data_IF_820045207983
#
_entry.id   IF_820045207983
#
_cell.length_a   1.000
_cell.length_b   1.000
_cell.length_c   1.000
_cell.angle_alpha   90.00
_cell.angle_beta   90.00
_cell.angle_gamma   90.00
#
_symmetry.space_group_name_H-M   'P 1'
#
loop_
_entity.id
_entity.type
_entity.pdbx_description
1 polymer ?
#
# COMPACT_ATOMS: atom_id res chain seq x y z
N UNK A 1 26.98 65.63 -9.85
CA UNK A 1 28.54 65.49 -9.37
C UNK A 1 28.53 64.28 -10.40
N UNK A 2 28.37 63.74 -11.66
CA UNK A 2 29.63 63.93 -12.44
C UNK A 2 30.82 62.96 -12.15
N UNK A 3 31.23 61.62 -12.63
CA UNK A 3 32.07 62.06 -13.85
C UNK A 3 32.22 60.28 -14.08
N UNK A 4 32.58 59.62 -14.96
CA UNK A 4 32.45 60.21 -16.41
C UNK A 4 33.69 59.12 -17.07
N UNK A 5 33.29 58.30 -17.90
CA UNK A 5 33.66 57.85 -19.25
C UNK A 5 35.49 57.12 -18.88
N UNK A 6 35.50 55.62 -19.55
CA UNK A 6 36.44 55.27 -20.38
C UNK A 6 36.52 54.39 -21.50
N UNK A 7 36.40 54.33 -22.42
CA UNK A 7 35.95 53.40 -24.09
C UNK A 7 37.50 53.09 -24.08
N UNK A 8 37.48 51.86 -23.97
CA UNK A 8 38.85 51.30 -24.84
C UNK A 8 38.30 50.45 -25.88
N UNK A 9 38.88 50.48 -27.21
CA UNK A 9 38.85 49.89 -28.43
C UNK A 9 39.74 48.54 -28.22
N UNK A 10 39.96 47.45 -28.82
CA UNK A 10 40.67 46.45 -28.81
C UNK A 10 40.04 45.28 -30.38
N UNK A 11 40.07 45.24 -31.29
CA UNK A 11 40.19 44.56 -32.58
C UNK A 11 39.25 43.41 -32.71
N UNK A 12 38.92 43.39 -33.96
CA UNK A 12 38.09 42.48 -34.62
C UNK A 12 39.56 41.79 -35.00
N UNK A 13 39.04 40.09 -35.25
CA UNK A 13 40.00 39.14 -35.62
C UNK A 13 38.94 38.16 -36.51
N UNK A 14 38.91 38.51 -38.04
CA UNK A 14 37.96 37.62 -38.96
C UNK A 14 38.95 36.14 -39.02
N UNK A 15 38.18 34.95 -38.15
CA UNK A 15 38.44 33.51 -38.67
C UNK A 15 37.35 33.24 -39.54
N UNK A 16 37.49 33.14 -41.04
CA UNK A 16 36.88 32.44 -41.88
C UNK A 16 37.45 30.72 -41.55
N UNK A 17 36.39 30.11 -41.30
CA UNK A 17 36.53 28.90 -41.33
C UNK A 17 35.44 28.11 -42.12
N UNK A 18 35.70 27.31 -43.25
CA UNK A 18 34.57 26.51 -44.09
C UNK A 18 33.48 25.70 -43.45
N UNK A 19 32.17 25.80 -43.46
CA UNK A 19 31.08 24.88 -43.53
C UNK A 19 31.78 23.89 -44.71
N UNK A 20 32.09 22.69 -44.07
CA UNK A 20 32.00 21.23 -44.67
C UNK A 20 30.18 20.87 -43.72
N UNK A 21 29.69 21.07 -45.05
CA UNK A 21 28.01 20.26 -44.46
C UNK A 21 28.04 18.86 -44.61
N UNK A 22 28.02 18.22 -43.39
CA UNK A 22 28.26 16.52 -43.08
C UNK A 22 26.72 16.65 -42.81
N UNK A 23 25.85 15.83 -43.83
CA UNK A 23 24.67 15.21 -44.06
C UNK A 23 24.69 14.26 -42.95
N UNK A 24 24.08 14.18 -41.06
CA UNK A 24 23.96 12.77 -40.69
C UNK A 24 22.26 12.21 -40.55
N UNK A 25 22.18 11.05 -40.90
CA UNK A 25 21.11 11.00 -41.24
C UNK A 25 20.05 11.04 -39.71
N UNK A 26 18.68 11.81 -39.98
CA UNK A 26 17.80 12.02 -38.38
C UNK A 26 17.39 10.59 -38.36
N UNK A 27 18.07 9.53 -37.50
CA UNK A 27 17.49 8.56 -37.04
C UNK A 27 16.59 8.69 -36.01
N UNK A 28 15.35 8.26 -36.83
CA UNK A 28 13.55 8.62 -35.90
C UNK A 28 14.56 7.97 -34.75
N UNK A 29 14.56 8.98 -33.58
CA UNK A 29 14.07 8.58 -32.50
C UNK A 29 12.73 8.35 -31.85
N UNK A 30 12.32 6.75 -31.99
CA UNK A 30 11.49 6.12 -31.46
C UNK A 30 12.13 6.65 -30.01
N UNK A 31 11.06 7.84 -29.76
CA UNK A 31 10.79 7.55 -28.02
C UNK A 31 9.48 6.55 -27.74
N UNK A 32 10.56 5.76 -26.92
CA UNK A 32 10.06 4.67 -26.04
C UNK A 32 9.53 5.78 -25.04
N UNK A 33 7.64 5.93 -25.39
CA UNK A 33 7.42 5.88 -23.86
C UNK A 33 7.58 4.91 -23.03
N UNK A 34 8.48 5.22 -21.88
CA UNK A 34 9.06 4.24 -20.86
C UNK A 34 7.28 4.49 -19.98
N UNK A 35 6.92 3.46 -20.75
CA UNK A 35 5.81 2.94 -19.39
C UNK A 35 6.00 3.27 -18.04
N UNK A 36 5.33 3.77 -17.36
CA UNK A 36 5.84 3.94 -16.18
C UNK A 36 5.99 2.08 -15.63
N UNK A 37 7.05 1.94 -14.66
CA UNK A 37 7.49 0.80 -14.16
C UNK A 37 7.23 0.10 -13.30
N UNK A 38 5.93 1.31 -12.33
CA UNK A 38 5.23 0.71 -11.55
C UNK A 38 3.88 0.25 -10.83
N UNK A 39 3.12 0.69 -12.04
CA UNK A 39 1.56 0.30 -11.86
C UNK A 39 1.52 -1.33 -12.22
N UNK A 40 2.24 -2.11 -12.47
CA UNK A 40 1.81 -3.34 -12.56
C UNK A 40 2.74 -4.47 -11.58
N UNK A 41 4.21 -4.00 -10.63
CA UNK A 41 4.94 -4.75 -10.17
C UNK A 41 4.70 -4.73 -8.91
N UNK A 42 4.10 -4.50 -8.18
CA UNK A 42 3.13 -4.47 -6.97
C UNK A 42 1.84 -5.52 -7.02
N UNK A 43 1.19 -5.36 -7.78
CA UNK A 43 -0.25 -6.21 -7.79
C UNK A 43 0.33 -7.47 -8.60
N UNK A 44 1.23 -7.77 -9.20
CA UNK A 44 1.85 -9.60 -9.99
C UNK A 44 2.47 -9.53 -8.86
N UNK A 45 3.41 -9.26 -8.47
CA UNK A 45 4.74 -9.44 -7.36
C UNK A 45 3.59 -9.71 -6.07
N UNK A 46 2.89 -9.46 -5.68
CA UNK A 46 2.04 -9.60 -4.22
C UNK A 46 0.96 -10.88 -4.57
N UNK A 47 0.82 -11.15 -5.96
CA UNK A 47 -0.04 -12.05 -6.44
C UNK A 47 0.80 -13.55 -6.29
N UNK A 48 2.07 -13.14 -6.76
CA UNK A 48 3.01 -14.63 -6.70
C UNK A 48 3.49 -14.61 -5.92
N UNK A 49 3.25 -14.24 -4.13
CA UNK A 49 3.71 -14.27 -2.98
C UNK A 49 2.76 -14.20 -1.78
N UNK A 50 1.22 -14.71 -2.93
CA UNK A 50 0.15 -15.23 -1.61
C UNK A 50 0.40 -16.67 -1.53
N UNK A 51 -0.15 -16.44 0.42
CA UNK A 51 0.00 -17.33 0.59
C UNK A 51 -1.30 -18.37 0.58
N UNK A 52 -0.84 -19.78 0.60
CA UNK A 52 -1.88 -21.19 0.36
C UNK A 52 -2.44 -21.24 1.42
N UNK A 53 -1.98 -20.83 2.73
CA UNK A 53 -3.23 -21.18 4.28
C UNK A 53 -3.94 -20.03 4.21
N UNK A 54 -4.26 -19.11 3.52
CA UNK A 54 -5.46 -17.93 3.75
C UNK A 54 -6.90 -18.76 3.29
N UNK A 55 -7.31 -18.74 4.02
CA UNK A 55 -9.27 -19.04 3.95
C UNK A 55 -10.03 -18.19 3.06
N UNK A 56 -10.04 -18.35 1.89
CA UNK A 56 -10.85 -16.92 0.57
C UNK A 56 -12.82 -17.49 0.66
N UNK A 57 -13.50 -16.36 1.60
CA UNK A 57 -14.24 -16.92 1.33
C UNK A 57 -14.93 -16.32 -0.26
N UNK A 58 -16.30 -17.21 -0.46
CA UNK A 58 -16.23 -17.16 -2.15
C UNK A 58 -16.88 -15.78 -2.56
N UNK A 59 -16.31 -15.99 -3.82
CA UNK A 59 -16.35 -14.36 -4.48
C UNK A 59 -14.80 -13.78 -4.37
N UNK A 60 -14.17 -13.62 -3.22
CA UNK A 60 -12.99 -13.04 -2.87
C UNK A 60 -11.43 -14.14 -2.55
N UNK A 61 -11.08 -14.67 -4.16
CA UNK A 61 -10.32 -15.75 -4.73
C UNK A 61 -9.70 -14.36 -5.19
N UNK A 62 -8.07 -14.24 -4.60
CA UNK A 62 -7.06 -13.53 -5.37
C UNK A 62 -6.96 -13.58 -6.81
N UNK A 63 -7.51 -14.78 -7.37
CA UNK A 63 -7.60 -14.51 -8.85
C UNK A 63 -8.93 -13.85 -9.68
N UNK A 64 -9.53 -13.19 -8.80
CA UNK A 64 -10.53 -12.14 -9.16
C UNK A 64 -10.48 -11.30 -8.40
N UNK A 65 -9.28 -10.85 -7.71
CA UNK A 65 -9.13 -9.58 -7.48
C UNK A 65 -9.00 -8.18 -8.40
N UNK A 66 -9.52 -7.00 -8.40
CA UNK A 66 -9.30 -5.83 -9.41
C UNK A 66 -8.15 -5.15 -8.82
N UNK A 67 -8.04 -5.08 -7.15
CA UNK A 67 -6.52 -5.08 -6.67
C UNK A 67 -6.16 -6.12 -5.23
N UNK A 68 -5.31 -6.37 -5.11
CA UNK A 68 -4.77 -7.51 -4.38
C UNK A 68 -3.60 -7.24 -3.77
N UNK A 69 -3.10 -6.93 -2.52
CA UNK A 69 -2.02 -6.96 -1.43
C UNK A 69 -1.74 -7.87 -1.23
N UNK A 70 -0.38 -8.38 -0.89
CA UNK A 70 0.14 -9.52 -0.01
C UNK A 70 1.55 -8.83 0.78
N UNK A 71 1.37 -8.84 2.38
CA UNK A 71 2.60 -8.36 3.15
C UNK A 71 2.92 -9.58 4.16
N UNK A 72 4.14 -9.42 4.54
CA UNK A 72 4.64 -10.11 6.00
C UNK A 72 6.25 -9.86 6.57
N UNK A 73 5.81 -9.67 8.00
CA UNK A 73 7.17 -9.76 8.74
C UNK A 73 6.60 -10.68 9.75
N UNK A 74 8.10 -10.83 10.18
CA UNK A 74 8.59 -11.57 11.72
C UNK A 74 8.04 -10.63 12.65
N UNK A 75 7.74 -10.96 13.68
CA UNK A 75 7.88 -9.83 14.85
C UNK A 75 8.72 -10.78 15.91
N UNK A 76 9.24 -10.46 17.03
CA UNK A 76 9.76 -11.23 18.05
C UNK A 76 8.67 -10.84 19.25
N UNK A 77 7.71 -11.35 19.24
CA UNK A 77 6.74 -11.78 20.67
C UNK A 77 5.85 -12.62 20.22
N UNK A 78 5.32 -13.01 21.16
CA UNK A 78 4.31 -13.86 20.97
C UNK A 78 2.86 -13.75 19.88
N UNK A 79 2.09 -14.91 19.37
CA UNK A 79 0.90 -14.64 18.38
C UNK A 79 0.28 -13.94 19.24
N UNK A 80 -0.04 -14.57 20.37
CA UNK A 80 -1.59 -14.24 20.73
C UNK A 80 -1.30 -12.47 21.70
N UNK A 81 0.24 -12.23 21.95
CA UNK A 81 0.31 -10.45 22.28
C UNK A 81 0.03 -10.11 20.78
N UNK A 82 0.53 -10.45 19.44
CA UNK A 82 0.52 -9.47 17.98
C UNK A 82 -1.19 -9.17 18.08
N UNK A 83 -1.95 -10.44 18.14
CA UNK A 83 -3.70 -11.03 18.10
C UNK A 83 -4.09 -9.79 19.07
N UNK A 84 -3.99 -9.72 19.65
CA UNK A 84 -4.41 -8.86 21.30
C UNK A 84 -4.68 -6.95 20.39
N UNK A 85 -3.04 -6.95 19.96
CA UNK A 85 -3.27 -5.50 19.31
C UNK A 85 -4.01 -5.34 18.05
N UNK A 86 -4.36 -6.64 17.12
CA UNK A 86 -4.98 -6.60 15.59
C UNK A 86 -6.46 -6.37 16.42
N UNK A 87 -6.74 -6.87 17.19
CA UNK A 87 -8.41 -6.99 18.32
C UNK A 87 -8.76 -5.57 18.93
N UNK A 88 -7.83 -5.09 19.47
CA UNK A 88 -7.92 -3.28 19.77
C UNK A 88 -8.19 -2.31 18.72
N UNK A 89 -9.36 -2.56 18.12
CA UNK A 89 -9.69 -1.83 16.65
C UNK A 89 -9.84 -0.08 16.93
N UNK A 90 -10.54 0.07 18.08
CA UNK A 90 -10.42 1.54 18.15
C UNK A 90 -9.53 1.97 18.85
N UNK A 91 -8.34 1.41 19.26
CA UNK A 91 -6.87 2.25 19.14
C UNK A 91 -6.18 2.04 18.10
N UNK A 92 -6.77 1.33 17.08
CA UNK A 92 -5.38 1.59 15.82
C UNK A 92 -5.04 3.11 15.33
N UNK A 93 -5.87 4.06 15.63
CA UNK A 93 -6.14 5.27 15.23
C UNK A 93 -4.80 5.88 15.82
N UNK A 94 -4.62 5.15 17.16
CA UNK A 94 -3.54 5.96 17.98
C UNK A 94 -1.70 5.50 17.29
N UNK A 95 -1.86 4.71 16.66
CA UNK A 95 -0.74 3.75 16.46
C UNK A 95 -0.17 3.31 14.51
N UNK A 96 -2.01 3.77 14.17
CA UNK A 96 -1.23 3.14 12.61
C UNK A 96 -2.38 4.40 11.88
N UNK A 97 -1.42 5.07 11.48
CA UNK A 97 -1.90 6.82 10.79
C UNK A 97 -2.78 6.69 9.28
N UNK A 98 -2.79 5.14 8.95
CA UNK A 98 -3.95 5.11 7.89
C UNK A 98 -5.02 5.12 8.61
N UNK A 99 -5.40 4.61 9.70
CA UNK A 99 -6.72 4.37 10.32
C UNK A 99 -7.72 5.56 10.96
N UNK A 100 -8.47 5.89 11.13
CA UNK A 100 -9.44 6.83 11.19
C UNK A 100 -10.75 6.80 11.73
N UNK A 101 -11.07 7.13 12.58
CA UNK A 101 -12.67 7.50 13.13
C UNK A 101 -13.19 5.69 13.26
N UNK A 102 -12.75 5.00 13.84
CA UNK A 102 -12.67 3.35 14.35
C UNK A 102 -13.67 3.42 15.34
N UNK A 103 -14.32 2.83 14.99
CA UNK A 103 -15.69 2.27 16.12
C UNK A 103 -16.54 1.23 15.69
N UNK A 104 -16.51 0.35 17.18
CA UNK A 104 -17.54 -1.19 16.69
C UNK A 104 -18.59 -0.93 17.30
N UNK A 105 -19.82 -1.72 16.50
CA UNK A 105 -21.49 -1.07 16.40
C UNK A 105 -21.51 -2.36 17.45
N UNK A 106 -21.17 -3.31 17.75
CA UNK A 106 -21.84 -4.14 18.68
C UNK A 106 -20.98 -5.21 19.93
N UNK A 107 -20.11 -4.10 20.66
CA UNK A 107 -19.22 -3.95 21.84
C UNK A 107 -19.33 -2.59 22.18
N UNK A 108 -18.89 -2.59 23.44
CA UNK A 108 -18.69 -1.37 24.44
C UNK A 108 -17.34 -1.18 24.49
N UNK A 109 -16.21 -2.45 24.63
CA UNK A 109 -14.84 -2.65 25.16
C UNK A 109 -14.11 -2.09 23.99
N UNK A 110 -14.40 -1.52 22.70
CA UNK A 110 -14.02 -1.01 21.28
C UNK A 110 -12.98 -2.15 20.83
N UNK A 111 -12.85 -3.72 20.96
CA UNK A 111 -12.48 -4.98 20.23
C UNK A 111 -13.59 -5.34 19.14
N UNK A 112 -12.30 -6.39 18.37
CA UNK A 112 -13.02 -7.30 17.84
C UNK A 112 -13.02 -8.63 18.24
N UNK A 113 -14.32 -9.31 18.13
CA UNK A 113 -14.75 -10.61 18.62
C UNK A 113 -15.18 -11.19 17.19
N UNK A 114 -15.59 -12.57 17.05
CA UNK A 114 -16.59 -13.12 16.22
C UNK A 114 -18.00 -12.68 15.72
N UNK A 115 -18.30 -12.44 14.71
CA UNK A 115 -18.90 -11.17 14.13
C UNK A 115 -19.02 -10.12 14.52
N UNK A 116 -18.09 -9.33 15.14
CA UNK A 116 -17.80 -7.67 15.25
C UNK A 116 -18.21 -6.83 14.28
N UNK A 117 -19.01 -6.54 13.93
CA UNK A 117 -19.53 -5.03 13.18
C UNK A 117 -18.74 -3.98 13.15
N UNK A 118 -18.47 -3.27 12.61
CA UNK A 118 -17.00 -2.06 12.91
C UNK A 118 -17.03 -1.08 11.63
N UNK A 119 -16.92 0.21 11.74
CA UNK A 119 -16.72 1.20 10.67
C UNK A 119 -15.24 2.00 11.00
N UNK A 120 -14.57 2.55 10.10
CA UNK A 120 -13.76 3.10 10.12
C UNK A 120 -12.85 3.88 8.43
N UNK A 121 -12.56 4.85 8.79
CA UNK A 121 -11.41 5.24 7.43
C UNK A 121 -10.04 4.78 7.41
N UNK A 122 -9.82 4.33 6.04
CA UNK A 122 -8.35 3.87 5.87
C UNK A 122 -8.34 4.59 4.20
N UNK A 123 -7.04 5.02 4.06
CA UNK A 123 -6.85 5.52 2.24
C UNK A 123 -8.17 6.72 1.82
N UNK A 124 -8.86 7.32 2.68
CA UNK A 124 -9.42 8.08 2.28
C UNK A 124 -10.69 8.07 2.51
N UNK A 125 -10.91 6.67 2.33
CA UNK A 125 -12.27 5.87 2.12
C UNK A 125 -13.27 5.10 3.46
N UNK A 126 -14.49 5.34 3.35
CA UNK A 126 -15.13 5.12 4.46
C UNK A 126 -15.75 3.46 4.37
N UNK A 127 -15.20 2.62 5.24
CA UNK A 127 -15.57 1.53 5.17
C UNK A 127 -16.19 0.64 6.42
N UNK A 128 -17.67 -0.06 6.02
CA UNK A 128 -18.39 -0.98 6.72
C UNK A 128 -17.93 -2.52 6.87
N UNK A 129 -17.42 -2.88 8.13
CA UNK A 129 -16.95 -3.86 7.88
C UNK A 129 -17.82 -4.83 9.19
N UNK A 130 -17.34 -6.31 8.70
CA UNK A 130 -17.73 -7.41 9.45
C UNK A 130 -17.14 -8.71 9.80
N UNK A 131 -16.58 -8.74 10.89
CA UNK A 131 -15.68 -10.00 11.47
C UNK A 131 -16.28 -11.42 10.64
N UNK A 132 -15.36 -12.20 10.09
CA UNK A 132 -15.88 -12.86 9.27
C UNK A 132 -15.39 -14.21 9.73
N UNK A 133 -14.05 -14.60 9.22
CA UNK A 133 -13.26 -15.52 10.06
C UNK A 133 -12.97 -14.90 11.54
N UNK A 134 -12.38 -16.12 12.59
CA UNK A 134 -11.99 -15.62 13.93
C UNK A 134 -11.26 -16.69 14.57
N UNK A 135 -10.03 -16.94 14.60
CA UNK A 135 -9.43 -18.17 15.12
C UNK A 135 -8.49 -17.49 15.94
N UNK A 136 -8.59 -18.02 17.32
CA UNK A 136 -7.91 -17.19 18.80
C UNK A 136 -6.23 -17.15 18.35
N UNK A 137 -5.43 -16.16 18.34
CA UNK A 137 -3.89 -16.37 18.53
C UNK A 137 -3.90 -16.87 16.80
N UNK A 138 -4.66 -16.91 16.10
CA UNK A 138 -3.87 -17.15 14.59
C UNK A 138 -4.75 -16.47 13.26
N UNK A 139 -6.04 -16.82 13.41
CA UNK A 139 -6.88 -16.02 12.24
C UNK A 139 -7.84 -15.01 12.24
N UNK A 140 -8.02 -13.76 12.14
CA UNK A 140 -8.94 -13.06 12.00
C UNK A 140 -9.25 -12.00 10.48
N UNK A 141 -10.20 -12.61 10.16
CA UNK A 141 -11.07 -12.00 8.49
C UNK A 141 -11.57 -11.36 8.49
N UNK A 142 -12.33 -10.32 7.62
CA UNK A 142 -13.82 -9.69 7.54
C UNK A 142 -13.57 -9.10 6.16
N UNK A 143 -14.81 -8.87 6.31
CA UNK A 143 -15.22 -8.11 4.99
C UNK A 143 -15.17 -6.62 5.28
N UNK A 144 -15.42 -5.98 3.93
CA UNK A 144 -15.06 -4.56 3.71
C UNK A 144 -16.11 -3.77 2.83
N UNK A 145 -16.99 -2.90 3.42
CA UNK A 145 -17.64 -2.48 1.84
C UNK A 145 -17.21 -0.71 2.20
N UNK A 146 -16.64 -0.50 0.81
CA UNK A 146 -16.52 1.12 0.67
C UNK A 146 -17.53 1.48 -0.58
N UNK A 147 -17.61 2.75 -1.08
CA UNK A 147 -18.03 3.66 -2.01
C UNK A 147 -17.49 2.28 -3.07
N UNK A 148 -18.35 1.65 -4.18
CA UNK A 148 -17.93 1.32 -5.15
C UNK A 148 -16.71 0.12 -5.22
N UNK A 149 -16.58 -0.25 -3.93
CA UNK A 149 -15.52 -1.55 -3.51
C UNK A 149 -16.06 -2.30 -2.48
N UNK A 150 -15.76 -3.75 -2.48
CA UNK A 150 -16.09 -4.74 -1.73
C UNK A 150 -14.93 -5.28 -1.49
N UNK A 151 -14.18 -5.77 -0.26
CA UNK A 151 -13.03 -5.91 -0.04
C UNK A 151 -13.01 -7.44 1.12
N UNK A 152 -12.33 -8.47 1.17
CA UNK A 152 -11.96 -9.28 2.29
C UNK A 152 -10.69 -9.22 2.73
N UNK A 153 -10.11 -8.39 3.88
CA UNK A 153 -9.00 -8.33 4.48
C UNK A 153 -8.42 -9.34 5.61
N UNK A 154 -7.78 -10.14 5.65
CA UNK A 154 -7.42 -11.04 6.27
C UNK A 154 -5.97 -11.06 7.40
N UNK A 155 -5.85 -11.66 8.53
CA UNK A 155 -4.64 -11.59 9.12
C UNK A 155 -4.55 -13.10 9.26
N UNK A 156 -3.04 -13.37 9.43
CA UNK A 156 -2.75 -14.90 9.26
C UNK A 156 -1.22 -15.51 10.51
N UNK A 157 -1.49 -15.62 11.63
CA UNK A 157 -0.61 -15.34 12.44
C UNK A 157 0.00 -16.72 12.56
N UNK A 158 1.14 -16.88 11.98
CA UNK A 158 2.21 -18.46 12.42
C UNK A 158 2.87 -18.38 13.36
N UNK A 159 2.81 -19.44 14.38
CA UNK A 159 3.16 -19.20 15.69
C UNK A 159 5.03 -20.05 14.95
N UNK A 160 6.03 -19.59 15.57
CA UNK A 160 6.91 -19.77 15.10
C UNK A 160 7.93 -20.21 16.66
N UNK A 161 9.27 -20.82 16.74
CA UNK A 161 10.07 -21.09 18.15
C UNK A 161 10.47 -19.92 18.62
N UNK A 162 10.61 -18.71 17.94
CA UNK A 162 11.05 -17.32 18.14
C UNK A 162 9.87 -16.02 18.25
N UNK A 163 9.12 -16.30 17.72
CA UNK A 163 8.19 -15.29 17.76
C UNK A 163 6.77 -15.88 16.91
N UNK A 164 6.73 -14.43 16.22
CA UNK A 164 4.73 -14.86 15.30
C UNK A 164 5.15 -14.13 13.75
N UNK A 165 4.80 -14.95 12.99
CA UNK A 165 5.23 -14.51 11.64
C UNK A 165 4.03 -14.28 11.27
N UNK A 166 3.68 -12.89 10.33
CA UNK A 166 2.04 -12.27 10.25
C UNK A 166 2.57 -12.45 8.58
N UNK A 167 1.10 -12.57 8.48
CA UNK A 167 0.88 -12.52 7.08
C UNK A 167 -0.69 -12.03 6.82
N UNK A 168 -0.40 -10.50 5.75
CA UNK A 168 -1.56 -10.01 5.83
C UNK A 168 -1.96 -9.94 4.32
N UNK A 169 -3.28 -10.58 3.67
CA UNK A 169 -3.84 -10.05 2.28
C UNK A 169 -4.86 -9.53 2.38
N UNK A 170 -5.39 -8.79 1.32
CA UNK A 170 -6.57 -8.22 0.77
C UNK A 170 -6.89 -8.62 -0.36
N UNK A 171 -7.70 -9.17 -0.49
CA UNK A 171 -9.04 -9.03 -2.05
C UNK A 171 -9.70 -8.28 -1.90
N UNK A 172 -9.79 -7.08 -2.62
CA UNK A 172 -10.90 -5.87 -3.45
C UNK A 172 -11.20 -5.68 -5.04
N UNK A 173 -12.40 -5.53 -4.62
CA UNK A 173 -13.52 -6.31 -5.79
C UNK A 173 -14.02 -4.74 -6.34
N UNK A 174 -14.72 -4.80 -7.44
CA UNK A 174 -15.53 -3.49 -8.13
C UNK A 174 -15.06 -2.36 -8.80
N UNK A 175 -15.66 -1.07 -9.26
CA UNK A 175 -14.96 -0.37 -9.95
C UNK A 175 -13.80 0.75 -9.38
N UNK A 176 -14.66 1.17 -8.01
CA UNK A 176 -13.60 1.77 -7.41
C UNK A 176 -12.27 1.58 -6.91
N UNK A 177 -12.22 -0.36 -6.78
CA UNK A 177 -10.89 -0.95 -6.55
C UNK A 177 -10.04 -0.31 -7.55
N UNK A 178 -10.22 -0.76 -9.28
CA UNK A 178 -9.62 -0.19 -10.37
C UNK A 178 -9.77 1.23 -10.69
N UNK A 179 -10.25 1.93 -9.91
CA UNK A 179 -10.00 3.57 -9.85
C UNK A 179 -8.69 3.86 -8.92
N UNK A 180 -9.21 3.41 -7.94
CA UNK A 180 -7.92 3.52 -6.35
C UNK A 180 -6.51 2.87 -7.09
N UNK A 181 -6.27 1.49 -7.47
CA UNK A 181 -5.29 1.13 -8.07
C UNK A 181 -4.68 1.74 -8.95
N UNK A 182 -5.57 2.54 -10.24
CA UNK A 182 -4.96 2.90 -11.05
C UNK A 182 -4.01 4.49 -10.82
N UNK A 183 -4.83 5.06 -9.72
CA UNK A 183 -4.30 6.35 -9.28
C UNK A 183 -3.30 5.92 -8.15
N UNK A 184 -3.20 5.34 -7.27
CA UNK A 184 -2.49 4.97 -6.25
C UNK A 184 -1.78 3.83 -6.54
N UNK A 185 -1.17 3.26 -7.24
CA UNK A 185 -0.97 1.67 -7.42
C UNK A 185 -0.57 0.91 -6.46
N UNK A 186 0.40 1.26 -5.41
CA UNK A 186 1.24 0.72 -3.94
C UNK A 186 0.42 1.08 -2.88
N UNK A 187 -0.61 2.18 -3.12
CA UNK A 187 -0.58 2.28 -1.84
C UNK A 187 -1.36 1.50 -0.83
N UNK A 188 -2.15 0.60 -1.59
CA UNK A 188 -2.44 -0.78 -0.39
C UNK A 188 -1.00 -1.47 0.14
N UNK A 189 -0.66 -1.65 -0.51
CA UNK A 189 0.84 -2.21 -0.27
C UNK A 189 1.48 -1.48 0.72
N UNK A 190 1.98 -0.68 0.78
CA UNK A 190 2.57 0.12 1.28
C UNK A 190 1.83 0.89 2.76
N UNK A 191 0.23 0.90 2.69
CA UNK A 191 -0.12 0.92 3.92
C UNK A 191 -0.54 0.04 4.53
N UNK A 192 -0.11 -1.38 4.03
CA UNK A 192 -0.34 -2.74 4.73
C UNK A 192 1.29 -3.15 5.49
N UNK A 193 2.19 -2.79 4.21
CA UNK A 193 3.33 -2.70 4.87
C UNK A 193 3.60 -1.26 6.63
N UNK A 194 3.22 -0.86 6.30
CA UNK A 194 3.58 0.16 7.47
C UNK A 194 2.52 -0.19 8.85
N UNK A 195 1.37 -1.16 8.10
CA UNK A 195 0.08 -1.21 9.38
C UNK A 195 1.37 -2.82 10.21
N UNK A 196 1.95 -3.53 9.16
CA UNK A 196 2.59 -4.47 9.83
C UNK A 196 4.00 -3.83 10.68
N UNK A 197 4.40 -2.67 10.29
CA UNK A 197 6.17 -2.26 11.38
C UNK A 197 5.31 -1.60 12.42
N UNK A 198 4.00 -1.09 12.14
CA UNK A 198 3.14 -0.50 13.99
C UNK A 198 3.28 -1.54 14.65
N UNK A 199 2.26 -2.34 14.25
CA UNK A 199 1.60 -3.98 14.80
C UNK A 199 3.41 -4.25 15.58
N UNK A 200 4.59 -4.43 14.60
CA UNK A 200 5.99 -5.27 15.35
C UNK A 200 6.37 -4.46 15.81
N UNK A 201 6.27 -3.16 16.25
CA UNK A 201 6.53 -1.96 17.15
C UNK A 201 6.13 -2.28 18.49
N UNK A 202 4.34 -2.38 18.63
CA UNK A 202 3.74 -2.42 19.30
C UNK A 202 4.52 -3.71 19.97
N UNK A 203 4.06 -4.44 19.51
CA UNK A 203 4.15 -6.18 19.93
C UNK A 203 5.43 -6.68 20.67
N UNK A 204 6.59 -5.62 20.16
CA UNK A 204 8.04 -5.92 20.61
C UNK A 204 8.34 -5.36 21.89
N UNK A 205 7.39 -3.69 22.35
CA UNK A 205 7.77 -3.88 23.28
C UNK A 205 7.20 -3.80 24.48
#
# INVERSE_FOLDING_TARGET
MENDMSISNGKRILFLCAMIAGFLPIGNGQSTEMKPLNEALTFNADGAQRSTEIHWPSGFHPEQADLFAHNEIFVNASCDKVFANILDAELWPSWYPNSHNVKVLNATDGKLHPNARFSWDTFGVHIESQVHEFVPDSRIGWFGNGTGMNAYHTFLLLKTTEGCHIVTEEVVRGPGAVEFRKNQPNAMHDGHDLWLRTIKQRSEN
#
